data_IF_114976758655
#
_entry.id   IF_114976758655
#
_cell.length_a   1.000
_cell.length_b   1.000
_cell.length_c   1.000
_cell.angle_alpha   90.00
_cell.angle_beta   90.00
_cell.angle_gamma   90.00
#
_symmetry.space_group_name_H-M   'P 1'
#
loop_
_entity.id
_entity.type
_entity.pdbx_description
1 polymer ?
#
# COMPACT_ATOMS: atom_id res chain seq x y z
N UNK A 1 7.82 20.33 13.25
CA UNK A 1 6.30 19.65 13.24
C UNK A 1 6.36 18.17 12.87
N UNK A 2 6.00 17.37 13.89
CA UNK A 2 5.55 15.81 13.19
C UNK A 2 4.49 15.63 12.15
N UNK A 3 4.40 15.28 10.87
CA UNK A 3 3.14 15.07 9.98
C UNK A 3 2.49 14.13 11.26
N UNK A 4 1.49 14.80 11.60
CA UNK A 4 0.38 14.05 12.41
C UNK A 4 -0.78 14.62 12.14
N UNK A 5 -2.16 13.58 12.71
CA UNK A 5 -3.50 14.08 12.39
C UNK A 5 -3.96 14.97 11.20
N UNK A 6 -2.86 14.17 9.71
CA UNK A 6 -3.30 14.94 8.82
C UNK A 6 -4.62 14.46 8.00
N UNK A 7 -5.73 15.46 7.58
CA UNK A 7 -6.69 14.46 6.54
C UNK A 7 -6.50 15.34 5.35
N UNK A 8 -7.07 13.97 4.50
CA UNK A 8 -6.91 14.90 2.99
C UNK A 8 -8.62 13.83 2.78
N UNK A 9 -9.18 14.82 1.94
CA UNK A 9 -10.28 14.16 1.48
C UNK A 9 -10.89 15.07 0.53
N UNK A 10 -12.01 14.29 -0.27
CA UNK A 10 -12.97 15.12 -1.45
C UNK A 10 -12.01 15.79 -2.24
N UNK A 11 -10.46 15.12 -2.82
CA UNK A 11 -9.84 15.95 -4.02
C UNK A 11 -10.07 14.68 -4.99
N UNK A 12 -9.78 15.58 -5.98
CA UNK A 12 -9.38 15.07 -7.61
C UNK A 12 -8.16 15.35 -7.92
N UNK A 13 -7.29 14.28 -7.89
CA UNK A 13 -6.11 14.10 -8.58
C UNK A 13 -6.28 12.88 -9.83
N UNK A 14 -5.49 14.15 -11.11
CA UNK A 14 -5.29 13.38 -12.64
C UNK A 14 -3.50 13.64 -12.75
N UNK A 15 -2.96 12.51 -12.45
CA UNK A 15 -1.85 12.64 -12.54
C UNK A 15 -0.94 11.19 -13.37
N UNK A 16 0.68 11.23 -13.21
CA UNK A 16 1.34 10.17 -13.75
C UNK A 16 1.97 9.33 -12.79
N UNK A 17 1.77 9.76 -11.60
CA UNK A 17 2.55 9.10 -10.60
C UNK A 17 1.43 8.57 -8.88
N UNK A 18 1.92 8.83 -8.25
CA UNK A 18 1.49 8.46 -6.81
C UNK A 18 0.63 9.69 -6.77
N UNK A 19 -0.72 9.02 -6.32
CA UNK A 19 -2.14 10.02 -5.75
C UNK A 19 -1.75 10.26 -4.02
N UNK A 20 -1.06 9.68 -3.86
CA UNK A 20 -0.62 9.70 -2.08
C UNK A 20 0.77 9.02 -2.50
N UNK A 21 1.74 9.25 -1.83
CA UNK A 21 2.93 8.70 -1.60
C UNK A 21 3.53 9.28 -0.07
N UNK A 22 2.98 8.39 0.90
CA UNK A 22 2.96 8.45 2.21
C UNK A 22 4.57 7.84 3.05
N UNK A 23 5.50 8.59 3.06
CA UNK A 23 6.56 8.25 3.78
C UNK A 23 6.85 8.16 4.90
N UNK A 24 6.34 9.22 5.97
CA UNK A 24 5.88 9.05 7.06
C UNK A 24 5.04 9.99 7.46
N UNK A 25 4.53 9.55 8.65
CA UNK A 25 3.18 9.82 9.16
C UNK A 25 2.26 9.64 10.29
N UNK A 26 2.00 9.77 11.09
CA UNK A 26 1.07 9.42 12.16
C UNK A 26 -0.86 9.73 12.13
N UNK A 27 -1.41 8.62 12.10
CA UNK A 27 -2.75 9.19 12.44
C UNK A 27 -3.74 9.87 11.20
N UNK A 28 -3.09 9.58 9.86
CA UNK A 28 -3.44 9.96 9.06
C UNK A 28 -5.03 9.27 8.25
N UNK A 29 -5.55 10.21 7.48
CA UNK A 29 -7.45 9.81 7.06
C UNK A 29 -6.81 10.24 5.07
N UNK A 30 -7.28 9.51 4.39
CA UNK A 30 -6.90 9.81 2.99
C UNK A 30 -8.31 9.22 2.60
N UNK A 31 -9.41 10.23 2.16
CA UNK A 31 -10.46 9.59 2.45
C UNK A 31 -11.68 10.36 0.67
N UNK A 32 -12.34 9.34 0.71
CA UNK A 32 -13.58 9.94 -0.82
C UNK A 32 -12.45 10.71 -1.77
N UNK A 33 -11.31 10.41 -2.33
CA UNK A 33 -10.71 11.05 -3.37
C UNK A 33 -11.09 10.50 -4.66
N UNK A 34 -10.44 10.98 -5.39
CA UNK A 34 -10.56 10.48 -6.71
C UNK A 34 -9.44 10.67 -7.43
N UNK A 35 -8.53 9.18 -8.17
CA UNK A 35 -6.99 9.00 -8.42
C UNK A 35 -7.32 8.66 -9.60
N UNK A 36 -7.04 9.81 -10.23
CA UNK A 36 -7.04 8.70 -12.18
C UNK A 36 -5.29 9.06 -12.72
N UNK A 37 -5.61 8.22 -13.44
CA UNK A 37 -4.05 7.77 -14.29
C UNK A 37 -2.89 7.38 -13.85
N UNK A 38 -2.86 8.14 -12.36
CA UNK A 38 -1.81 7.54 -11.40
C UNK A 38 -1.29 6.21 -11.50
N UNK A 39 0.00 6.00 -10.23
CA UNK A 39 0.13 5.13 -9.64
C UNK A 39 -0.48 4.14 -8.13
N UNK A 40 -1.77 4.83 -8.16
CA UNK A 40 -2.49 4.50 -6.86
C UNK A 40 -2.56 5.01 -5.97
N UNK A 41 -2.93 4.38 -4.16
CA UNK A 41 -2.38 5.72 -3.39
C UNK A 41 -1.60 4.23 -2.73
N UNK A 42 -0.02 5.13 -2.64
CA UNK A 42 1.51 4.53 -1.85
C UNK A 42 1.02 4.94 -0.38
N UNK A 43 2.14 3.90 0.18
CA UNK A 43 2.78 3.67 1.68
C UNK A 43 4.29 3.72 0.66
N UNK A 44 5.43 4.31 1.10
CA UNK A 44 6.45 4.53 0.67
C UNK A 44 7.38 5.34 -0.88
N UNK A 45 8.31 4.94 -1.43
CA UNK A 45 9.28 3.94 -0.88
C UNK A 45 9.58 4.25 0.87
N UNK A 46 9.10 3.15 1.53
CA UNK A 46 9.55 3.49 3.17
C UNK A 46 11.04 2.64 3.00
N UNK A 47 11.70 3.07 4.49
CA UNK A 47 12.86 2.50 4.90
C UNK A 47 14.23 3.89 5.26
N UNK A 48 14.83 3.50 6.48
CA UNK A 48 15.96 3.99 6.59
C UNK A 48 16.64 3.68 7.70
N UNK A 49 17.56 3.89 8.01
CA UNK A 49 19.12 3.44 9.01
C UNK A 49 18.18 3.28 10.30
N UNK A 50 17.53 4.12 10.68
CA UNK A 50 16.73 3.74 11.90
C UNK A 50 15.33 3.65 11.87
N UNK A 51 14.68 2.88 13.27
CA UNK A 51 13.02 3.11 13.10
C UNK A 51 12.92 4.75 13.86
N UNK A 52 12.22 5.98 13.42
CA UNK A 52 12.20 7.09 14.08
C UNK A 52 11.20 7.67 13.56
N UNK A 53 10.27 9.01 13.55
CA UNK A 53 9.24 9.15 12.95
C UNK A 53 9.43 9.60 11.44
N UNK A 54 10.52 10.06 11.22
CA UNK A 54 10.59 9.86 9.41
C UNK A 54 10.63 8.39 9.10
N UNK A 55 10.78 7.37 9.34
CA UNK A 55 10.73 5.97 8.83
C UNK A 55 9.72 5.41 9.57
N UNK A 56 8.60 5.92 9.97
CA UNK A 56 7.07 5.72 10.24
C UNK A 56 6.00 5.92 9.94
N UNK A 57 5.10 5.06 9.04
CA UNK A 57 3.62 5.51 8.83
C UNK A 57 2.92 4.64 9.94
N UNK A 58 2.08 5.09 11.09
CA UNK A 58 0.94 4.46 11.80
C UNK A 58 -0.24 5.31 11.82
N UNK A 59 -1.29 4.47 11.82
CA UNK A 59 -2.76 4.81 12.10
C UNK A 59 -3.03 5.26 10.80
N UNK A 60 -3.08 4.81 9.62
CA UNK A 60 -3.42 5.10 7.97
C UNK A 60 -4.72 4.72 7.69
N UNK A 61 -5.69 5.68 7.86
CA UNK A 61 -6.78 5.26 6.95
C UNK A 61 -6.81 5.64 5.68
N UNK A 62 -7.30 4.86 4.48
CA UNK A 62 -7.48 4.80 3.35
C UNK A 62 -9.05 4.42 2.75
N UNK A 63 -10.38 5.66 2.92
CA UNK A 63 -11.23 5.40 2.57
C UNK A 63 -11.84 5.74 2.21
N UNK A 64 -13.44 4.90 0.95
CA UNK A 64 -13.58 5.28 0.35
C UNK A 64 -13.50 6.13 -1.10
N UNK A 65 -12.16 5.92 -1.37
CA UNK A 65 -11.67 6.93 -2.68
C UNK A 65 -12.29 5.70 -3.93
N UNK A 66 -12.06 6.78 -4.98
CA UNK A 66 -11.89 5.80 -5.93
C UNK A 66 -10.76 5.95 -6.90
N UNK A 67 -10.21 5.02 -7.48
CA UNK A 67 -9.01 4.77 -8.35
C UNK A 67 -8.78 4.41 -9.46
N UNK A 68 -8.54 5.27 -10.43
CA UNK A 68 -8.94 4.63 -11.73
C UNK A 68 -7.97 5.02 -12.70
N UNK A 69 -7.67 3.79 -13.63
CA UNK A 69 -7.03 4.19 -14.85
C UNK A 69 -5.57 4.20 -14.43
N UNK A 70 -5.29 3.50 -13.11
CA UNK A 70 -3.84 3.47 -12.47
C UNK A 70 -3.24 2.42 -12.65
N UNK A 71 -1.58 2.35 -12.35
CA UNK A 71 -0.92 1.19 -12.45
C UNK A 71 -1.46 -0.06 -11.13
N UNK A 72 -1.98 0.69 -10.05
CA UNK A 72 -1.83 0.39 -8.91
C UNK A 72 -3.26 0.62 -8.46
N UNK A 73 -4.09 -0.24 -7.34
CA UNK A 73 -4.72 0.27 -6.25
C UNK A 73 -4.10 0.94 -5.24
N UNK A 74 -4.66 -0.02 -4.34
CA UNK A 74 -3.29 -0.26 -2.87
C UNK A 74 -2.15 -0.34 -2.92
N UNK A 75 -1.37 0.30 -2.21
CA UNK A 75 0.17 -0.23 -2.68
C UNK A 75 1.25 0.08 -1.23
N UNK A 76 2.09 -0.42 -1.05
CA UNK A 76 2.64 -0.72 0.27
C UNK A 76 4.54 -1.02 -0.16
N UNK A 77 5.35 0.07 -0.42
CA UNK A 77 6.69 -0.08 -0.82
C UNK A 77 7.85 0.09 0.04
N UNK A 78 8.29 -0.90 0.67
CA UNK A 78 9.85 -1.09 1.41
C UNK A 78 11.34 -0.84 1.30
N UNK A 79 12.17 -0.36 1.60
CA UNK A 79 13.29 -0.36 1.00
C UNK A 79 14.48 -1.66 1.19
N UNK A 80 15.03 -2.16 0.40
CA UNK A 80 15.52 -3.14 0.65
C UNK A 80 16.73 -3.09 1.56
N UNK A 81 16.96 -3.80 2.98
CA UNK A 81 18.17 -3.58 4.06
C UNK A 81 18.13 -2.33 4.64
N UNK A 82 17.05 -1.51 4.49
CA UNK A 82 16.38 -0.53 5.55
C UNK A 82 15.39 -0.90 6.63
N UNK A 83 15.56 0.10 7.85
CA UNK A 83 14.69 -0.25 8.77
C UNK A 83 13.34 0.71 9.02
N UNK A 84 12.56 0.72 9.36
CA UNK A 84 11.24 1.47 9.58
C UNK A 84 10.01 0.63 9.97
N UNK A 85 8.51 1.15 10.09
CA UNK A 85 7.48 1.00 11.06
C UNK A 85 6.51 1.20 10.18
N UNK A 86 5.65 0.24 9.65
CA UNK A 86 3.99 0.50 8.87
C UNK A 86 3.67 -0.41 9.60
N UNK A 87 2.27 0.67 10.37
CA UNK A 87 1.81 -0.23 11.65
C UNK A 87 0.15 0.29 11.16
N UNK A 88 -0.93 -0.57 11.55
CA UNK A 88 -2.21 -0.04 11.89
C UNK A 88 -2.89 0.71 10.56
N UNK A 89 -2.85 0.19 9.92
CA UNK A 89 -3.04 0.70 7.94
C UNK A 89 -4.54 -0.39 7.86
N UNK A 90 -5.09 0.89 7.17
CA UNK A 90 -6.64 0.51 7.25
C UNK A 90 -6.85 0.84 5.65
N UNK A 91 -7.13 0.01 4.24
CA UNK A 91 -7.83 0.66 3.35
C UNK A 91 -9.38 0.13 2.87
N UNK A 92 -10.24 0.57 3.46
CA UNK A 92 -11.79 0.39 3.70
C UNK A 92 -12.17 0.76 2.47
N UNK A 93 -13.40 0.31 1.60
CA UNK A 93 -14.33 0.68 1.12
C UNK A 93 -14.17 1.27 -0.31
N UNK A 94 -12.36 0.98 -0.58
CA UNK A 94 -12.14 1.44 -1.85
C UNK A 94 -12.62 0.99 -3.06
N UNK A 95 -13.10 1.82 -4.25
CA UNK A 95 -13.36 1.58 -5.66
C UNK A 95 -12.24 1.07 -6.44
N UNK A 96 -12.12 0.36 -7.62
CA UNK A 96 -10.88 0.45 -8.37
C UNK A 96 -11.92 0.28 -9.82
N UNK A 97 -11.08 1.07 -10.57
CA UNK A 97 -11.70 1.30 -11.79
C UNK A 97 -10.89 1.12 -12.83
N UNK A 98 -10.92 -0.24 -13.88
CA UNK A 98 -9.83 -0.33 -14.85
C UNK A 98 -7.91 -0.14 -14.52
N UNK A 99 -7.99 -0.53 -13.23
CA UNK A 99 -6.69 -0.65 -12.27
C UNK A 99 -5.86 -2.02 -13.26
N UNK A 100 -4.19 -1.70 -13.00
CA UNK A 100 -3.22 -2.98 -13.38
C UNK A 100 -2.94 -3.96 -12.36
N UNK A 101 -2.88 -3.44 -11.30
CA UNK A 101 -3.15 -4.43 -10.04
C UNK A 101 -3.34 -3.90 -8.59
N UNK A 102 -4.51 -4.34 -8.16
CA UNK A 102 -5.22 -4.02 -7.30
C UNK A 102 -4.55 -4.05 -5.82
N UNK A 103 -4.23 -4.93 -5.23
CA UNK A 103 -3.59 -5.18 -4.28
C UNK A 103 -1.58 -5.34 -4.37
N UNK A 104 -0.69 -4.31 -3.95
CA UNK A 104 0.88 -4.41 -4.36
C UNK A 104 1.57 -3.94 -2.49
N UNK A 105 1.88 -5.47 -2.46
CA UNK A 105 2.48 -5.26 -1.27
C UNK A 105 4.73 -5.82 -1.53
N UNK A 106 5.21 -4.66 -1.46
CA UNK A 106 6.36 -5.00 -2.04
C UNK A 106 7.82 -4.90 -0.62
N UNK A 107 8.41 -5.77 -0.27
CA UNK A 107 9.46 -5.34 0.61
C UNK A 107 11.15 -5.46 0.25
N UNK A 108 11.22 -5.77 -1.17
CA UNK A 108 11.83 -5.68 -2.60
C UNK A 108 12.39 -4.88 -3.29
N UNK A 109 11.78 -3.27 -2.65
CA UNK A 109 11.82 -2.02 -3.45
C UNK A 109 13.57 -1.61 -3.46
N UNK A 110 13.94 -0.89 -4.56
CA UNK A 110 15.34 -0.81 -4.58
C UNK A 110 15.22 0.96 -5.21
N UNK A 111 15.55 1.78 -4.36
CA UNK A 111 15.88 3.19 -5.23
C UNK A 111 16.77 3.17 -5.92
N UNK A 112 17.62 2.42 -6.07
CA UNK A 112 18.87 2.67 -6.78
C UNK A 112 18.49 1.89 -8.52
N UNK A 113 17.92 1.03 -8.55
CA UNK A 113 17.39 0.20 -9.70
C UNK A 113 15.93 1.24 -10.19
N UNK A 114 15.01 2.11 -8.63
CA UNK A 114 13.98 2.81 -9.05
C UNK A 114 13.20 1.64 -9.32
N UNK A 115 13.08 0.30 -8.48
CA UNK A 115 11.78 -1.39 -8.52
C UNK A 115 12.35 -1.98 -7.79
N UNK A 116 11.44 -3.25 -7.65
CA UNK A 116 11.44 -4.15 -7.43
C UNK A 116 13.01 -5.02 -7.65
N UNK A 117 13.46 -6.05 -6.79
CA UNK A 117 14.66 -6.82 -6.89
C UNK A 117 14.15 -7.97 -7.19
N UNK A 118 12.93 -8.67 -6.84
CA UNK A 118 12.72 -10.01 -6.46
C UNK A 118 12.96 -10.53 -5.09
N UNK A 119 14.14 -10.04 -4.45
CA UNK A 119 14.31 -10.34 -2.84
C UNK A 119 14.19 -9.47 -1.89
N UNK A 120 13.06 -10.21 -1.06
CA UNK A 120 12.74 -9.42 -0.10
C UNK A 120 13.00 -9.42 1.56
N UNK A 121 14.24 -8.34 1.44
CA UNK A 121 15.06 -8.08 2.19
C UNK A 121 14.83 -6.69 2.91
N UNK A 122 14.06 -6.15 3.17
CA UNK A 122 13.34 -4.55 3.90
C UNK A 122 13.35 -5.97 5.13
N UNK A 123 13.91 -4.54 5.94
CA UNK A 123 13.81 -4.82 7.30
C UNK A 123 12.35 -3.88 8.38
N UNK A 124 11.62 -3.15 7.17
CA UNK A 124 10.74 -2.26 7.68
C UNK A 124 9.93 -3.69 8.38
N UNK A 125 8.96 -3.46 9.57
CA UNK A 125 8.09 -4.37 10.20
C UNK A 125 6.81 -3.55 9.57
N UNK A 126 6.23 -4.39 9.00
CA UNK A 126 4.53 -4.03 8.26
C UNK A 126 3.67 -4.91 8.84
N UNK A 127 2.91 -4.51 10.29
CA UNK A 127 2.07 -5.03 10.66
C UNK A 127 0.43 -4.66 10.86
N UNK A 128 -0.63 -5.51 11.00
CA UNK A 128 -1.84 -4.73 11.66
C UNK A 128 -2.46 -3.82 10.07
N UNK A 129 -2.28 -4.92 8.86
CA UNK A 129 -2.61 -4.18 7.76
C UNK A 129 -4.45 -4.80 7.13
N UNK A 130 -4.91 -3.81 7.45
CA UNK A 130 -6.37 -4.45 6.85
C UNK A 130 -6.57 -4.17 5.38
N UNK A 131 -7.42 -5.06 4.62
CA UNK A 131 -7.80 -4.67 3.58
C UNK A 131 -9.74 -5.15 3.55
N UNK A 132 -10.10 -3.68 3.30
CA UNK A 132 -11.52 -4.36 3.55
C UNK A 132 -12.69 -3.68 2.76
N UNK A 133 -13.58 -4.61 1.95
CA UNK A 133 -14.76 -3.84 1.00
C UNK A 133 -14.17 -3.32 -0.41
N UNK A 134 -12.77 -3.65 -0.67
CA UNK A 134 -12.37 -3.48 -1.97
C UNK A 134 -12.99 -4.24 -2.69
N UNK A 135 -13.63 -3.01 -4.09
CA UNK A 135 -14.42 -3.38 -4.81
C UNK A 135 -14.20 -2.69 -6.45
N UNK A 136 -14.52 -3.80 -7.53
CA UNK A 136 -14.40 -2.92 -8.57
C UNK A 136 -13.23 -3.91 -9.64
N UNK A 137 -12.88 -3.47 -10.81
CA UNK A 137 -11.78 -4.02 -12.02
C UNK A 137 -10.46 -3.96 -11.59
N UNK A 138 -9.49 -4.91 -11.84
CA UNK A 138 -8.26 -5.37 -12.47
C UNK A 138 -7.80 -6.05 -13.23
N UNK A 139 -7.10 -5.99 -13.29
CA UNK A 139 -6.23 -6.75 -14.24
C UNK A 139 -5.51 -8.11 -13.33
N UNK A 140 -4.69 -7.50 -12.35
CA UNK A 140 -4.32 -8.45 -11.41
C UNK A 140 -4.43 -8.29 -10.26
N UNK A 141 -5.20 -9.00 -9.49
CA UNK A 141 -5.68 -9.03 -8.20
C UNK A 141 -4.03 -8.50 -6.99
N UNK A 142 -3.55 -9.97 -6.98
CA UNK A 142 -2.52 -9.08 -5.82
C UNK A 142 -0.85 -9.39 -6.59
N UNK A 143 -0.13 -8.38 -6.26
CA UNK A 143 1.69 -8.16 -6.66
C UNK A 143 2.01 -8.50 -4.92
N UNK A 144 1.87 -9.05 -4.57
CA UNK A 144 2.74 -9.10 -3.52
C UNK A 144 4.01 -10.18 -3.02
N UNK A 145 4.94 -9.76 -2.62
CA UNK A 145 6.25 -10.09 -2.35
C UNK A 145 6.89 -9.24 -1.13
N UNK A 146 7.05 -9.70 0.00
CA UNK A 146 7.14 -9.65 1.62
C UNK A 146 8.42 -10.54 1.94
N UNK A 147 8.66 -9.89 3.15
CA UNK A 147 9.90 -10.22 3.89
C UNK A 147 9.13 -11.53 5.00
N UNK A 148 8.64 -12.57 4.94
CA UNK A 148 7.94 -13.05 5.95
C UNK A 148 7.96 -13.14 7.67
N UNK A 149 9.66 -12.44 7.41
CA UNK A 149 10.07 -12.15 8.86
C UNK A 149 9.72 -10.93 9.31
N UNK A 150 8.96 -10.20 8.79
CA UNK A 150 8.73 -8.59 9.03
C UNK A 150 6.94 -8.21 9.10
N UNK A 151 6.77 -9.38 8.61
CA UNK A 151 4.74 -8.80 8.30
C UNK A 151 4.14 -10.13 9.34
N UNK A 152 3.11 -9.45 9.52
CA UNK A 152 2.04 -9.91 10.40
C UNK A 152 0.89 -9.38 10.88
N UNK A 153 -0.33 -10.09 10.98
CA UNK A 153 -1.98 -9.16 11.56
C UNK A 153 -2.18 -8.32 10.28
N UNK A 154 -2.02 -9.12 8.68
CA UNK A 154 -2.97 -8.79 7.67
C UNK A 154 -4.20 -9.31 7.63
N UNK A 155 -5.34 -8.86 7.74
CA UNK A 155 -6.88 -9.25 7.46
C UNK A 155 -7.20 -8.60 6.54
N UNK A 156 -7.83 -9.25 4.84
CA UNK A 156 -7.91 -9.33 4.01
C UNK A 156 -9.39 -9.50 3.80
N UNK A 157 -10.95 -9.18 4.17
CA UNK A 157 -11.92 -9.04 3.91
C UNK A 157 -12.88 -8.55 2.80
N UNK A 158 -13.81 -9.14 2.22
CA UNK A 158 -15.00 -8.45 1.44
C UNK A 158 -14.01 -7.90 -0.04
N UNK A 159 -13.13 -8.33 -0.09
CA UNK A 159 -12.47 -8.32 -1.55
C UNK A 159 -13.45 -8.77 -2.86
N UNK A 160 -13.79 -7.66 -3.30
CA UNK A 160 -15.03 -7.93 -4.21
C UNK A 160 -14.27 -7.63 -5.63
N UNK A 161 -13.05 -7.41 -6.00
CA UNK A 161 -12.20 -6.98 -7.39
C UNK A 161 -12.33 -8.28 -8.36
N UNK A 162 -13.06 -7.28 -9.67
CA UNK A 162 -13.30 -8.58 -10.56
C UNK A 162 -11.64 -8.62 -11.80
N UNK A 163 -11.00 -9.45 -11.13
CA UNK A 163 -9.58 -9.64 -11.81
C UNK A 163 -8.92 -10.35 -12.87
N UNK A 164 -8.92 -9.91 -13.87
CA UNK A 164 -8.30 -11.20 -15.18
C UNK A 164 -7.26 -12.70 -14.33
N UNK A 165 -6.46 -12.18 -13.55
CA UNK A 165 -5.62 -13.02 -13.09
C UNK A 165 -5.33 -12.60 -11.36
N UNK A 166 -5.50 -13.88 -10.75
CA UNK A 166 -5.12 -13.92 -9.13
C UNK A 166 -3.96 -13.14 -8.80
N UNK A 167 -2.89 -13.38 -9.65
CA UNK A 167 -1.20 -12.91 -9.57
C UNK A 167 -0.36 -13.87 -8.76
N UNK A 168 0.71 -12.61 -8.07
CA UNK A 168 1.26 -13.34 -7.26
C UNK A 168 1.12 -13.05 -5.63
N UNK A 169 1.42 -14.00 -4.84
CA UNK A 169 1.42 -14.10 -3.68
C UNK A 169 2.68 -14.98 -2.36
N UNK A 170 3.95 -13.56 -2.14
CA UNK A 170 4.85 -14.14 -1.71
C UNK A 170 5.43 -13.82 -0.64
N UNK A 171 5.30 -14.42 0.58
CA UNK A 171 5.85 -13.94 2.00
C UNK A 171 4.80 -13.10 2.98
N UNK A 172 3.53 -13.75 2.54
CA UNK A 172 2.55 -13.14 3.24
C UNK A 172 1.94 -14.10 4.51
N UNK A 173 1.70 -12.83 5.61
CA UNK A 173 1.34 -13.51 7.27
C UNK A 173 0.33 -15.06 6.66
N UNK A 174 1.00 -15.89 7.65
CA UNK A 174 -0.17 -17.07 7.59
C UNK A 174 -1.42 -16.46 7.96
N UNK A 175 -2.26 -15.68 8.35
CA UNK A 175 -3.42 -15.09 8.65
C UNK A 175 -4.07 -14.78 7.51
N UNK A 176 -3.53 -14.68 6.42
CA UNK A 176 -3.97 -14.54 5.31
C UNK A 176 -4.61 -15.77 4.45
N UNK A 177 -5.96 -15.97 4.45
CA UNK A 177 -6.80 -17.27 3.67
C UNK A 177 -6.80 -16.54 2.40
N UNK A 178 -6.90 -16.85 1.49
CA UNK A 178 -6.77 -16.35 0.11
C UNK A 178 -6.97 -17.10 -1.10
#
# INVERSE_FOLDING_TARGET
CPYDHITITHNEVYNQDDCLAMQSSTNTVFSYNHCCGGHGISIGSLGGNTVDQSTTVQGLVVEGNIIEDSDNGVRIKTIIGLKGLVKDVKYVDNKLQNVKNAIVMHSDYSKAKGGYTGSPTSQVTISDVTVSGLTGSATNLYDIVANPKVVSGWDFSGVSVSASVKGKLAGVPNSIDL
#
